data_IF_445381149212
#
_entry.id   IF_445381149212
#
_cell.length_a   1.000
_cell.length_b   1.000
_cell.length_c   1.000
_cell.angle_alpha   90.00
_cell.angle_beta   90.00
_cell.angle_gamma   90.00
#
_symmetry.space_group_name_H-M   'P 1'
#
loop_
_entity.id
_entity.type
_entity.pdbx_description
1 polymer ?
#
# COMPACT_ATOMS: atom_id res chain seq x y z
N UNK A 1 -6.20 9.26 0.71
CA UNK A 1 -6.46 10.80 0.97
C UNK A 1 -6.16 11.09 2.70
N UNK A 2 -7.03 10.56 3.39
CA UNK A 2 -7.71 10.54 4.85
C UNK A 2 -6.76 10.23 5.85
N UNK A 3 -5.94 9.20 5.37
CA UNK A 3 -4.97 8.84 6.43
C UNK A 3 -3.66 9.64 6.21
N UNK A 4 -3.15 9.67 4.51
CA UNK A 4 -2.22 10.69 4.28
C UNK A 4 -2.46 12.19 4.74
N UNK A 5 -3.34 12.67 5.22
CA UNK A 5 -3.40 13.93 5.75
C UNK A 5 -3.80 13.70 7.30
N UNK A 6 -3.96 12.57 7.96
CA UNK A 6 -3.99 12.59 9.31
C UNK A 6 -2.46 12.06 10.06
N UNK A 7 -1.72 11.59 8.93
CA UNK A 7 -0.17 10.84 9.62
C UNK A 7 0.93 12.45 8.90
N UNK A 8 0.17 13.01 8.05
CA UNK A 8 1.12 14.56 7.85
C UNK A 8 0.98 15.98 8.44
N UNK A 9 -0.25 16.12 9.33
CA UNK A 9 -0.99 16.59 9.55
C UNK A 9 -0.14 17.74 10.35
N UNK A 10 0.57 17.47 11.39
CA UNK A 10 1.77 18.13 11.90
C UNK A 10 2.79 18.98 11.11
N UNK A 11 2.92 18.60 9.43
CA UNK A 11 3.67 19.76 8.93
C UNK A 11 2.73 20.47 8.37
N UNK A 12 3.66 21.52 8.41
CA UNK A 12 2.61 22.75 7.71
C UNK A 12 2.72 22.88 6.18
N UNK A 13 1.92 22.19 5.53
CA UNK A 13 1.57 21.61 4.35
C UNK A 13 0.36 21.40 3.89
N UNK A 14 0.07 21.79 2.54
CA UNK A 14 -1.39 21.75 1.99
C UNK A 14 -1.07 20.41 1.42
N UNK A 15 -1.99 19.28 1.44
CA UNK A 15 -1.93 18.05 0.78
C UNK A 15 -3.25 18.01 -0.07
N UNK A 16 -2.74 17.87 -1.31
CA UNK A 16 -3.96 17.73 -2.60
C UNK A 16 -4.17 16.11 -2.95
N UNK A 17 -4.97 16.03 -3.57
CA UNK A 17 -4.80 14.74 -4.42
C UNK A 17 -4.95 15.10 -6.16
N UNK A 18 -4.62 14.16 -7.05
CA UNK A 18 -4.23 14.50 -7.99
C UNK A 18 -5.39 15.33 -8.68
N UNK A 19 -6.72 14.59 -8.27
CA UNK A 19 -8.00 15.63 -8.60
C UNK A 19 -8.11 17.22 -8.46
N UNK A 20 -7.99 17.34 -7.23
CA UNK A 20 -8.11 18.52 -6.50
C UNK A 20 -6.84 19.24 -7.05
N UNK A 21 -5.48 18.62 -7.68
CA UNK A 21 -4.73 19.76 -8.22
C UNK A 21 -4.72 20.42 -9.25
N UNK A 22 -5.82 19.58 -10.27
CA UNK A 22 -6.40 19.83 -11.46
C UNK A 22 -5.46 18.92 -12.86
N UNK A 23 -4.70 17.73 -11.91
CA UNK A 23 -4.03 17.20 -12.93
C UNK A 23 -4.45 16.01 -13.25
N UNK A 24 -4.48 15.15 -14.33
CA UNK A 24 -5.06 14.19 -15.42
C UNK A 24 -4.11 13.66 -15.73
N UNK A 25 -3.60 12.47 -15.39
CA UNK A 25 -2.54 11.73 -16.29
C UNK A 25 -2.95 10.14 -16.14
N UNK A 26 -2.69 9.66 -17.66
CA UNK A 26 -2.74 8.13 -17.23
C UNK A 26 -1.39 7.50 -17.50
N UNK A 27 -1.30 6.56 -15.90
CA UNK A 27 -0.61 6.33 -15.97
C UNK A 27 -0.13 4.40 -16.24
N UNK A 28 0.48 4.08 -17.03
CA UNK A 28 1.02 3.01 -17.30
C UNK A 28 1.90 2.00 -15.88
N UNK A 29 0.96 1.19 -15.35
CA UNK A 29 2.09 0.66 -13.77
C UNK A 29 2.77 -0.66 -15.00
N UNK A 30 3.97 -0.67 -15.07
CA UNK A 30 4.29 -1.91 -15.93
C UNK A 30 5.91 -2.17 -15.21
N UNK A 31 6.05 -1.34 -13.76
CA UNK A 31 7.45 -2.10 -13.47
C UNK A 31 7.31 -3.57 -12.42
N UNK A 32 8.07 -4.47 -12.25
CA UNK A 32 8.19 -6.02 -12.05
C UNK A 32 8.27 -5.11 -10.20
N UNK A 33 8.15 -4.57 -9.62
CA UNK A 33 8.40 -4.35 -8.28
C UNK A 33 7.47 -3.26 -7.53
N UNK A 34 7.02 -3.17 -6.24
CA UNK A 34 6.03 -2.22 -5.89
C UNK A 34 6.95 -0.53 -5.84
N UNK A 35 8.27 -0.40 -5.77
CA UNK A 35 8.76 0.73 -5.73
C UNK A 35 8.85 1.44 -7.01
N UNK A 36 9.23 0.25 -8.28
CA UNK A 36 9.23 0.96 -9.51
C UNK A 36 7.68 1.17 -9.79
N UNK A 37 7.08 1.12 -9.29
CA UNK A 37 5.63 1.11 -9.54
C UNK A 37 5.30 2.31 -8.86
N UNK A 38 5.58 2.38 -7.34
CA UNK A 38 5.48 3.72 -7.38
C UNK A 38 6.04 5.19 -7.58
N UNK A 39 7.17 4.78 -8.36
CA UNK A 39 8.45 5.66 -9.04
C UNK A 39 7.88 5.82 -10.06
N UNK A 40 7.15 5.58 -10.95
CA UNK A 40 6.52 5.35 -12.54
C UNK A 40 5.10 6.48 -12.32
N UNK A 41 4.66 6.35 -11.00
CA UNK A 41 3.31 6.56 -10.91
C UNK A 41 3.81 8.27 -10.43
N UNK A 42 4.67 8.63 -9.48
CA UNK A 42 5.22 9.74 -9.09
C UNK A 42 6.01 10.97 -10.05
N UNK A 43 6.99 9.93 -11.00
CA UNK A 43 6.82 10.96 -11.90
C UNK A 43 6.52 11.24 -13.21
N UNK A 44 5.54 10.19 -13.48
CA UNK A 44 4.59 10.73 -14.55
C UNK A 44 3.52 11.89 -13.70
N UNK A 45 3.16 12.12 -12.80
CA UNK A 45 2.57 13.39 -12.17
C UNK A 45 3.60 14.52 -11.75
N UNK A 46 5.14 14.63 -11.69
CA UNK A 46 5.88 15.10 -11.17
C UNK A 46 6.51 15.58 -12.76
N UNK A 47 5.75 15.48 -13.95
CA UNK A 47 5.99 16.14 -14.81
C UNK A 47 5.19 17.93 -15.03
N UNK A 48 4.04 17.27 -14.01
CA UNK A 48 3.16 18.81 -14.53
C UNK A 48 2.99 19.54 -13.28
N UNK A 49 3.79 19.39 -12.21
CA UNK A 49 3.76 20.13 -10.90
C UNK A 49 4.89 20.01 -10.31
N UNK A 50 5.61 21.58 -9.35
CA UNK A 50 6.68 21.32 -9.24
C UNK A 50 6.63 21.35 -7.62
N UNK A 51 5.33 21.19 -6.97
CA UNK A 51 5.21 20.76 -5.80
C UNK A 51 5.92 19.15 -5.20
N UNK A 52 6.28 18.80 -4.19
CA UNK A 52 6.05 17.40 -4.26
C UNK A 52 5.01 16.72 -4.00
N UNK A 53 5.25 15.37 -5.11
CA UNK A 53 4.63 14.41 -5.33
C UNK A 53 4.92 13.23 -4.69
N UNK A 54 3.53 12.42 -4.22
CA UNK A 54 3.92 11.21 -3.46
C UNK A 54 3.03 10.46 -4.21
N UNK A 55 3.59 9.00 -4.36
CA UNK A 55 2.65 7.85 -4.42
C UNK A 55 2.92 6.87 -3.84
N UNK A 56 1.91 6.49 -3.72
CA UNK A 56 2.02 4.68 -3.38
C UNK A 56 1.75 3.18 -4.44
N UNK A 57 2.65 2.32 -4.04
CA UNK A 57 1.92 0.83 -4.60
C UNK A 57 1.97 0.05 -3.55
N UNK A 58 0.99 -1.01 -3.52
CA UNK A 58 0.68 -1.95 -2.51
C UNK A 58 0.45 -3.19 -2.99
N UNK A 59 0.31 -4.12 -2.14
CA UNK A 59 0.19 -5.64 -2.61
C UNK A 59 0.03 -6.28 -1.58
N UNK A 60 -0.29 -7.56 -1.84
CA UNK A 60 -0.20 -9.03 -0.90
C UNK A 60 0.79 -10.04 -1.55
N UNK A 61 1.72 -10.33 -0.89
CA UNK A 61 2.49 -11.38 -1.13
C UNK A 61 2.72 -12.71 -0.66
N UNK A 62 2.73 -13.84 -1.13
CA UNK A 62 2.31 -15.18 -0.47
C UNK A 62 3.15 -15.89 -0.59
N UNK A 63 4.05 -16.60 0.11
CA UNK A 63 5.11 -16.72 -0.24
C UNK A 63 5.16 -18.07 -0.90
N UNK A 64 4.32 -19.30 -0.16
CA UNK A 64 3.95 -20.44 -1.01
C UNK A 64 3.27 -20.10 -2.57
N UNK A 65 2.64 -19.21 -3.09
CA UNK A 65 2.60 -18.90 -4.59
C UNK A 65 3.62 -18.35 -5.49
N UNK A 66 4.96 -17.98 -5.03
CA UNK A 66 6.18 -17.33 -5.64
C UNK A 66 5.99 -16.16 -5.70
N UNK A 67 5.48 -15.34 -3.92
CA UNK A 67 4.82 -13.80 -4.38
C UNK A 67 3.55 -13.55 -4.65
N UNK A 68 2.90 -14.36 -5.45
CA UNK A 68 1.69 -13.68 -5.95
C UNK A 68 0.64 -13.56 -4.99
N UNK A 69 -0.03 -12.67 -5.16
CA UNK A 69 -0.56 -11.71 -6.24
C UNK A 69 0.30 -10.65 -6.50
N UNK A 70 1.14 -10.30 -5.69
CA UNK A 70 2.15 -8.92 -5.54
C UNK A 70 2.11 -8.16 -6.24
N UNK A 71 2.87 -7.12 -7.41
CA UNK A 71 2.37 -6.06 -7.85
C UNK A 71 1.03 -6.10 -8.70
N UNK A 72 0.57 -7.25 -9.31
CA UNK A 72 -1.02 -7.42 -9.80
C UNK A 72 -1.89 -7.54 -8.80
N UNK A 73 -1.87 -7.39 -6.98
CA UNK A 73 -2.57 -7.40 -6.31
C UNK A 73 -4.20 -6.39 -6.81
N UNK A 74 -3.73 -5.97 -6.94
CA UNK A 74 -5.73 -5.07 -7.61
C UNK A 74 -6.25 -5.61 -8.87
N UNK A 75 -4.95 -6.07 -9.86
CA UNK A 75 -5.59 -6.60 -11.21
C UNK A 75 -5.47 -7.93 -10.80
N UNK A 76 -5.28 -8.76 -10.35
CA UNK A 76 -5.42 -10.50 -9.96
C UNK A 76 -6.84 -10.83 -10.21
N UNK A 77 -6.71 -11.83 -11.20
CA UNK A 77 -8.28 -12.46 -11.88
C UNK A 77 -9.18 -11.43 -12.61
N UNK A 78 -8.21 -9.91 -12.89
CA UNK A 78 -9.41 -8.92 -13.22
C UNK A 78 -9.89 -7.36 -12.49
N UNK A 79 -9.95 -6.34 -12.97
CA UNK A 79 -9.65 -5.71 -12.11
C UNK A 79 -11.17 -5.69 -11.58
N UNK A 80 -12.23 -5.90 -12.82
CA UNK A 80 -13.53 -5.63 -11.94
C UNK A 80 -14.11 -7.58 -11.43
N UNK A 81 -13.31 -8.11 -11.17
CA UNK A 81 -13.35 -9.46 -10.03
C UNK A 81 -13.57 -8.80 -8.96
N UNK A 82 -14.84 -9.31 -8.21
CA UNK A 82 -14.63 -9.36 -6.64
C UNK A 82 -13.54 -9.78 -6.10
N UNK A 83 -13.40 -9.06 -4.55
CA UNK A 83 -12.70 -9.47 -3.63
C UNK A 83 -13.13 -10.65 -3.03
N UNK A 84 -14.68 -11.22 -2.61
CA UNK A 84 -14.80 -12.51 -2.30
C UNK A 84 -14.56 -13.71 -3.12
N UNK A 85 -14.36 -13.37 -4.65
CA UNK A 85 -13.92 -14.54 -5.65
C UNK A 85 -12.59 -14.45 -5.88
N UNK A 86 -11.82 -13.33 -5.27
CA UNK A 86 -10.11 -13.39 -5.57
C UNK A 86 -9.82 -13.89 -4.30
N UNK A 87 -9.83 -13.78 -3.34
CA UNK A 87 -9.86 -14.50 -2.13
C UNK A 87 -10.05 -15.72 -1.78
N UNK A 88 -11.53 -16.07 -2.17
CA UNK A 88 -11.53 -17.88 -2.71
C UNK A 88 -10.74 -18.37 -3.29
N UNK A 89 -10.46 -18.06 -4.60
CA UNK A 89 -9.42 -18.90 -5.32
C UNK A 89 -7.97 -18.73 -4.46
N UNK A 90 -7.49 -17.35 -3.95
CA UNK A 90 -6.16 -17.88 -3.01
C UNK A 90 -6.26 -18.87 -2.20
N UNK A 91 -7.66 -18.99 -1.60
CA UNK A 91 -7.78 -20.07 -0.37
C UNK A 91 -8.01 -21.44 -1.23
N UNK A 92 -8.04 -21.45 -2.38
CA UNK A 92 -8.50 -22.96 -3.00
C UNK A 92 -6.58 -23.25 -3.36
N UNK A 93 -6.18 -22.51 -3.80
CA UNK A 93 -4.62 -22.37 -4.26
C UNK A 93 -3.74 -23.05 -2.90
N UNK A 94 -4.17 -22.52 -1.86
CA UNK A 94 -3.39 -22.77 -0.54
C UNK A 94 -4.39 -24.39 0.22
N UNK A 95 -5.18 -24.85 -0.70
CA UNK A 95 -5.96 -25.65 -0.12
C UNK A 95 -4.81 -26.88 0.55
N UNK A 96 -4.88 -27.46 1.47
CA UNK A 96 -4.12 -28.41 2.04
C UNK A 96 -2.99 -28.40 2.41
N UNK A 97 -2.51 -26.91 2.46
CA UNK A 97 -1.32 -26.38 2.81
C UNK A 97 -1.58 -25.37 4.00
N UNK A 98 -0.24 -26.74 5.08
CA UNK A 98 -0.19 -25.89 6.22
C UNK A 98 -0.13 -24.85 7.13
N UNK A 99 -0.18 -24.30 7.99
CA UNK A 99 -0.06 -23.09 8.56
C UNK A 99 1.18 -22.46 8.02
N UNK A 100 2.40 -23.24 8.51
CA UNK A 100 3.79 -23.06 9.00
C UNK A 100 3.83 -22.07 7.22
N UNK A 101 3.60 -22.62 6.17
CA UNK A 101 3.80 -22.21 4.63
C UNK A 101 3.13 -21.51 3.81
N UNK A 102 2.14 -20.80 4.92
CA UNK A 102 1.20 -19.86 4.08
C UNK A 102 1.52 -18.77 4.56
N UNK A 103 2.75 -18.32 5.12
CA UNK A 103 3.30 -16.91 5.50
C UNK A 103 3.37 -16.30 4.14
N UNK A 104 2.99 -14.85 4.60
CA UNK A 104 2.76 -13.83 3.41
C UNK A 104 2.53 -12.65 3.96
N UNK A 105 2.65 -11.27 3.33
CA UNK A 105 2.76 -10.16 3.45
C UNK A 105 2.18 -9.03 2.63
N UNK A 106 1.19 -7.77 3.25
CA UNK A 106 1.26 -6.82 2.80
C UNK A 106 2.61 -5.96 2.40
N UNK A 107 2.73 -5.32 1.50
CA UNK A 107 3.74 -4.25 1.22
C UNK A 107 2.99 -3.27 0.83
N UNK A 108 3.58 -1.91 1.32
CA UNK A 108 3.19 -0.41 0.61
C UNK A 108 4.60 -0.47 0.33
N UNK A 109 5.22 0.32 -0.50
CA UNK A 109 6.06 0.97 -0.99
C UNK A 109 5.75 2.87 -1.26
N UNK A 110 6.17 3.78 -0.96
CA UNK A 110 5.49 5.45 -1.32
C UNK A 110 7.08 5.87 -2.01
N UNK A 111 7.04 6.17 -2.98
CA UNK A 111 8.08 7.11 -3.80
C UNK A 111 7.73 8.71 -3.31
N UNK A 112 8.60 9.30 -3.57
CA UNK A 112 8.32 11.22 -3.66
C UNK A 112 9.36 11.62 -4.60
N UNK A 113 8.94 12.58 -5.18
CA UNK A 113 9.53 13.43 -6.69
C UNK A 113 9.81 14.91 -5.52
N UNK A 114 11.01 14.96 -5.49
CA UNK A 114 10.85 16.45 -4.82
C UNK A 114 10.83 17.51 -6.00
N UNK A 115 10.93 18.82 -5.80
CA UNK A 115 10.88 20.08 -6.92
C UNK A 115 12.06 20.00 -7.32
N UNK A 116 13.69 20.00 -7.27
CA UNK A 116 14.52 19.27 -7.42
C UNK A 116 14.64 18.37 -8.61
N UNK A 117 13.43 17.62 -8.26
CA UNK A 117 13.79 16.31 -8.92
C UNK A 117 14.87 15.12 -8.41
N UNK A 118 14.80 15.08 -7.28
CA UNK A 118 15.36 14.27 -6.47
C UNK A 118 14.22 12.84 -6.26
N UNK A 119 14.35 11.27 -6.00
CA UNK A 119 13.55 10.96 -5.22
C UNK A 119 13.59 10.47 -4.32
N UNK A 120 12.81 10.00 -3.30
CA UNK A 120 12.61 8.91 -2.40
C UNK A 120 11.60 8.28 -2.41
N UNK A 121 12.24 6.60 -1.76
CA UNK A 121 11.68 6.01 -1.74
C UNK A 121 11.12 5.34 -0.42
N UNK A 122 10.19 4.71 -0.22
CA UNK A 122 10.05 4.08 1.21
C UNK A 122 9.34 2.57 1.02
N UNK A 123 9.50 1.44 1.60
CA UNK A 123 9.05 0.34 1.76
C UNK A 123 8.61 -0.09 2.80
N UNK A 124 7.72 -0.77 3.25
CA UNK A 124 7.10 -1.51 4.23
C UNK A 124 6.23 -2.41 4.55
N UNK A 125 5.87 -3.45 5.14
CA UNK A 125 5.10 -4.65 5.46
C UNK A 125 4.91 -4.98 6.64
N UNK A 126 3.92 -5.52 6.90
CA UNK A 126 2.86 -6.38 7.40
C UNK A 126 2.92 -7.78 7.38
N UNK A 127 4.16 -8.21 8.26
CA UNK A 127 4.23 -9.76 7.78
C UNK A 127 2.83 -10.46 8.82
N UNK A 128 2.46 -12.07 8.38
CA UNK A 128 1.41 -12.51 8.54
C UNK A 128 1.33 -13.54 7.88
N UNK A 129 -0.20 -14.32 7.85
CA UNK A 129 -0.32 -15.34 6.77
C UNK A 129 -1.55 -15.60 6.48
N UNK A 130 -1.68 -16.55 5.23
CA UNK A 130 -3.52 -16.33 4.70
C UNK A 130 -4.18 -17.74 5.41
N UNK A 131 -4.97 -17.28 6.29
CA UNK A 131 -5.65 -18.28 6.67
C UNK A 131 -6.57 -19.34 6.01
N UNK A 132 -7.65 -19.83 6.75
CA UNK A 132 -7.95 -21.30 6.34
C UNK A 132 -9.53 -20.74 5.36
N UNK A 133 -10.23 -19.77 6.13
CA UNK A 133 -11.73 -18.80 5.82
C UNK A 133 -11.14 -17.79 5.65
N UNK A 134 -12.12 -17.07 4.89
CA UNK A 134 -12.59 -15.30 5.13
C UNK A 134 -13.05 -15.11 6.76
N UNK A 135 -12.34 -14.05 7.43
CA UNK A 135 -13.04 -13.42 8.45
C UNK A 135 -13.00 -12.08 9.04
N UNK A 136 -14.11 -11.76 8.75
CA UNK A 136 -14.44 -10.41 9.45
C UNK A 136 -14.98 -9.51 7.62
N UNK A 137 -15.76 -8.52 8.63
CA UNK A 137 -16.09 -7.11 7.25
C UNK A 137 -14.97 -5.83 7.88
N UNK A 138 -14.66 -5.98 8.26
CA UNK A 138 -13.90 -4.41 8.17
C UNK A 138 -12.78 -4.59 7.29
N UNK A 139 -12.18 -3.32 7.08
CA UNK A 139 -11.18 -2.87 5.91
C UNK A 139 -11.72 -3.24 4.59
N UNK A 140 -11.32 -3.53 3.73
CA UNK A 140 -11.16 -3.96 2.15
C UNK A 140 -10.28 -4.74 1.12
N UNK A 141 -10.36 -5.45 0.27
CA UNK A 141 -9.56 -5.71 -0.82
C UNK A 141 -9.17 -7.64 -0.34
N UNK A 142 -8.40 -7.85 0.56
CA UNK A 142 -7.27 -9.15 0.99
C UNK A 142 -7.77 -9.26 2.32
N UNK A 143 -8.17 -8.23 3.30
CA UNK A 143 -8.44 -8.46 4.61
C UNK A 143 -8.72 -9.70 5.00
N UNK A 144 -9.85 -10.14 4.90
CA UNK A 144 -10.77 -11.01 4.90
C UNK A 144 -10.11 -12.58 5.77
N UNK A 145 -9.00 -12.68 4.28
CA UNK A 145 -8.14 -13.86 4.61
C UNK A 145 -6.46 -13.77 5.60
N UNK A 146 -6.25 -12.27 5.75
CA UNK A 146 -4.81 -12.29 5.92
C UNK A 146 -4.77 -12.29 7.38
N UNK A 147 -3.87 -12.93 8.19
CA UNK A 147 -4.28 -13.05 9.77
C UNK A 147 -2.95 -12.37 10.25
N UNK A 148 -3.14 -12.49 11.34
CA UNK A 148 -1.81 -11.34 12.29
C UNK A 148 -1.73 -11.98 13.49
N UNK A 149 -0.85 -12.77 13.62
CA UNK A 149 -0.22 -13.60 14.88
C UNK A 149 -0.41 -12.90 16.43
N UNK A 150 -0.40 -12.02 16.49
CA UNK A 150 -0.40 -10.75 17.42
C UNK A 150 -1.81 -10.90 17.77
N UNK A 151 -2.80 -10.81 17.09
CA UNK A 151 -4.19 -10.83 17.06
C UNK A 151 -4.65 -11.99 17.25
N UNK A 152 -4.06 -13.08 16.59
CA UNK A 152 -4.75 -14.44 15.94
C UNK A 152 -6.78 -14.41 15.32
N UNK A 153 -6.72 -13.02 14.12
CA UNK A 153 -7.84 -12.86 13.74
C UNK A 153 -7.23 -12.65 12.28
N UNK A 154 -7.93 -11.79 11.52
CA UNK A 154 -7.57 -11.59 10.26
C UNK A 154 -7.71 -10.16 10.67
N UNK A 155 -7.10 -9.20 10.08
CA UNK A 155 -7.02 -8.03 9.56
C UNK A 155 -8.24 -7.03 9.24
N UNK A 156 -9.26 -7.76 8.81
CA UNK A 156 -10.73 -7.67 8.42
C UNK A 156 -11.44 -7.68 9.63
N UNK A 157 -11.31 -8.54 10.91
CA UNK A 157 -11.81 -8.00 12.11
C UNK A 157 -11.43 -7.86 13.30
N UNK A 158 -10.02 -6.61 13.05
CA UNK A 158 -9.64 -5.77 13.89
C UNK A 158 -10.09 -4.45 13.65
N UNK A 159 -10.49 -3.70 14.91
CA UNK A 159 -11.35 -2.22 14.98
C UNK A 159 -10.17 -1.39 14.24
N UNK A 160 -11.26 -0.47 13.74
CA UNK A 160 -10.21 0.39 12.58
C UNK A 160 -9.44 1.20 13.16
N UNK A 161 -9.06 1.13 14.51
CA UNK A 161 -8.02 1.95 14.66
C UNK A 161 -6.47 1.55 15.09
N UNK A 162 -7.42 -0.28 15.41
CA UNK A 162 -5.72 -1.13 15.80
C UNK A 162 -5.08 -1.59 13.85
N UNK A 163 -5.93 -1.17 13.41
CA UNK A 163 -5.59 -1.44 12.28
C UNK A 163 -4.96 -0.30 11.33
N UNK A 164 -5.04 0.84 11.51
CA UNK A 164 -4.41 1.97 11.31
C UNK A 164 -2.97 2.23 11.95
N UNK A 165 -3.02 1.78 12.72
CA UNK A 165 -1.60 1.47 13.79
C UNK A 165 -0.42 0.85 13.20
N UNK A 166 -0.74 -0.65 12.73
CA UNK A 166 -0.07 -1.67 11.98
C UNK A 166 -0.35 -1.33 10.57
N UNK A 167 -1.24 -0.75 10.19
CA UNK A 167 -1.11 -0.97 8.71
C UNK A 167 -0.13 -0.59 7.76
N UNK A 168 0.61 -1.32 6.79
CA UNK A 168 1.57 -0.88 5.86
C UNK A 168 1.65 0.61 5.18
N UNK A 169 0.75 0.93 4.92
CA UNK A 169 0.40 2.29 4.09
C UNK A 169 1.03 3.12 5.12
N UNK A 170 0.39 3.28 6.37
CA UNK A 170 0.72 3.93 7.70
C UNK A 170 2.68 3.77 7.93
N UNK A 171 2.72 2.62 8.22
CA UNK A 171 4.11 3.08 8.63
C UNK A 171 4.71 3.43 7.10
N UNK A 172 4.66 3.03 5.99
CA UNK A 172 5.62 3.53 4.58
C UNK A 172 5.53 5.11 4.58
N UNK A 173 4.04 5.82 5.14
CA UNK A 173 3.80 7.08 5.05
C UNK A 173 4.81 7.73 6.34
N UNK A 174 4.59 6.97 7.28
CA UNK A 174 5.57 7.76 8.50
C UNK A 174 6.84 7.41 7.96
N UNK A 175 7.80 6.59 7.11
CA UNK A 175 8.68 6.39 7.25
C UNK A 175 9.00 7.31 6.29
N UNK A 176 8.61 7.97 5.13
CA UNK A 176 8.33 8.70 4.26
C UNK A 176 8.57 10.27 4.71
N UNK A 177 7.36 10.79 5.82
CA UNK A 177 7.64 11.74 6.75
C UNK A 177 8.48 11.85 7.47
N UNK A 178 9.79 11.19 7.82
CA UNK A 178 10.90 10.79 8.79
C UNK A 178 11.88 11.43 7.37
N UNK A 179 11.81 10.92 6.12
CA UNK A 179 12.95 10.95 5.51
C UNK A 179 12.94 12.49 4.79
N UNK A 180 11.73 13.29 4.72
CA UNK A 180 11.14 14.63 4.36
C UNK A 180 11.55 15.55 5.34
N UNK A 181 11.28 15.01 6.16
CA UNK A 181 11.89 15.75 7.28
C UNK A 181 13.35 16.12 7.53
N UNK A 182 14.04 14.44 7.37
CA UNK A 182 15.72 14.67 6.74
C UNK A 182 16.24 15.28 6.19
N UNK A 183 15.57 15.84 4.99
CA UNK A 183 15.94 16.65 3.97
C UNK A 183 15.82 18.56 4.51
N UNK A 184 14.82 18.41 5.54
CA UNK A 184 15.08 20.46 5.57
C UNK A 184 14.04 20.24 5.04
N UNK A 185 12.84 19.76 4.61
CA UNK A 185 11.57 20.15 3.55
C UNK A 185 10.49 19.93 4.80
N UNK A 186 10.85 20.39 6.29
CA UNK A 186 9.46 21.11 7.37
C UNK A 186 9.11 21.68 6.88
N UNK A 187 9.17 22.46 5.82
CA UNK A 187 8.88 24.24 5.46
C UNK A 187 8.75 24.53 4.30
N UNK A 188 7.51 23.20 3.87
CA UNK A 188 6.70 23.57 2.21
C UNK A 188 5.58 24.44 1.73
N UNK A 189 6.05 25.45 1.49
CA UNK A 189 4.76 26.26 0.87
C UNK A 189 4.66 25.28 -0.39
N UNK A 190 3.48 24.63 -0.24
CA UNK A 190 2.55 24.74 -1.65
C UNK A 190 1.66 25.88 -2.19
#
# INVERSE_FOLDING_TARGET
MKEIRMILSDLDVEILSMKEAGISVDIEENGTTFEENALIKANAVAAYTDAIVLADDSGLEIDYLNKEPGVYSARYMGEDTSYTIKNQNLLDRLNGVPKEQRTARFVCAIAAVLPDKETLVTRETIEGYIGFEPQGENGFGYDPIFYVDEYNCSTASLPPDNKNEMSHRGKALRAMKEALMGKGLSLIHI
#
